data_IF_667572804438
#
_entry.id   IF_667572804438
#
_cell.length_a   1.000
_cell.length_b   1.000
_cell.length_c   1.000
_cell.angle_alpha   90.00
_cell.angle_beta   90.00
_cell.angle_gamma   90.00
#
_symmetry.space_group_name_H-M   'P 1'
#
loop_
_entity.id
_entity.type
_entity.pdbx_description
1 polymer ?
#
# COMPACT_ATOMS: atom_id res chain seq x y z
N UNK A 1 -31.10 1.10 -21.48
CA UNK A 1 -30.43 1.53 -20.00
C UNK A 1 -28.90 2.61 -20.30
N UNK A 2 -28.53 3.15 -19.28
CA UNK A 2 -27.40 4.13 -19.41
C UNK A 2 -26.44 3.68 -19.99
N UNK A 3 -26.17 4.29 -20.74
CA UNK A 3 -24.34 3.90 -21.90
C UNK A 3 -23.49 3.71 -21.11
N UNK A 4 -22.47 2.68 -20.95
CA UNK A 4 -21.39 2.32 -20.60
C UNK A 4 -20.44 1.86 -21.67
N UNK A 5 -19.14 2.97 -21.32
CA UNK A 5 -18.16 2.88 -21.79
C UNK A 5 -16.98 2.46 -21.18
N UNK A 6 -16.16 0.94 -21.86
CA UNK A 6 -15.13 -0.09 -21.72
C UNK A 6 -14.34 0.70 -21.98
N UNK A 7 -13.04 1.13 -21.22
CA UNK A 7 -11.62 1.43 -21.55
C UNK A 7 -10.65 0.15 -21.79
N UNK A 8 -10.39 -0.39 -22.78
CA UNK A 8 -9.03 -1.88 -23.27
C UNK A 8 -8.20 -1.58 -23.24
N UNK A 9 -7.19 -2.35 -22.91
CA UNK A 9 -5.99 -2.46 -23.04
C UNK A 9 -5.86 -2.56 -25.07
N UNK A 10 -4.57 -1.85 -25.35
CA UNK A 10 -3.99 -1.62 -26.89
C UNK A 10 -3.78 -2.73 -27.39
N UNK A 11 -3.64 -4.43 -26.16
CA UNK A 11 -3.40 -5.44 -26.86
C UNK A 11 -4.58 -6.87 -26.81
N UNK A 12 -5.78 -6.22 -25.83
CA UNK A 12 -7.12 -6.86 -26.08
C UNK A 12 -7.61 -6.84 -27.43
N UNK A 13 -8.20 -7.90 -27.44
CA UNK A 13 -9.03 -8.30 -28.64
C UNK A 13 -9.58 -7.89 -28.68
N UNK A 14 -10.73 -7.21 -29.48
CA UNK A 14 -12.05 -6.60 -28.58
C UNK A 14 -13.16 -7.59 -29.94
N UNK A 15 -12.95 -8.31 -30.80
CA UNK A 15 -13.86 -8.85 -31.97
C UNK A 15 -14.55 -10.37 -30.49
N UNK A 16 -14.41 -10.35 -29.59
CA UNK A 16 -15.24 -11.14 -28.48
C UNK A 16 -16.04 -10.11 -27.68
N UNK A 17 -16.10 -8.73 -27.97
CA UNK A 17 -16.81 -8.52 -27.00
C UNK A 17 -18.52 -8.08 -27.02
N UNK A 18 -19.25 -8.11 -26.15
CA UNK A 18 -20.74 -8.26 -26.73
C UNK A 18 -20.94 -7.02 -27.48
N UNK A 19 -21.54 -7.15 -28.82
CA UNK A 19 -22.15 -5.87 -29.67
C UNK A 19 -23.07 -5.53 -28.98
N UNK A 20 -23.57 -4.46 -28.16
CA UNK A 20 -24.79 -3.70 -27.96
C UNK A 20 -24.70 -2.50 -27.91
N UNK A 21 -26.15 -1.88 -28.38
CA UNK A 21 -26.19 -0.08 -28.53
C UNK A 21 -25.92 0.36 -27.61
N UNK A 22 -25.65 0.06 -26.37
CA UNK A 22 -25.22 0.86 -24.92
C UNK A 22 -24.11 0.47 -24.33
N UNK A 23 -23.41 -0.16 -24.70
CA UNK A 23 -21.79 -0.49 -24.85
C UNK A 23 -20.67 -0.12 -25.79
N UNK A 24 -20.28 0.89 -25.31
CA UNK A 24 -18.52 2.16 -26.18
C UNK A 24 -17.49 0.88 -25.46
N UNK A 25 -16.67 0.69 -26.61
CA UNK A 25 -15.42 0.42 -26.07
C UNK A 25 -14.93 1.00 -27.48
N UNK A 26 -13.27 1.59 -26.40
CA UNK A 26 -12.36 2.50 -26.65
C UNK A 26 -10.92 2.30 -26.06
N UNK A 27 -9.79 2.53 -26.51
CA UNK A 27 -8.48 2.37 -26.25
C UNK A 27 -8.25 3.24 -24.88
N UNK A 28 -7.68 2.21 -24.12
CA UNK A 28 -7.34 3.10 -22.95
C UNK A 28 -6.72 4.45 -22.76
N UNK A 29 -5.97 4.79 -24.09
CA UNK A 29 -5.23 5.90 -24.57
C UNK A 29 -6.42 7.07 -24.76
N UNK A 30 -7.23 6.35 -25.27
CA UNK A 30 -8.87 7.20 -25.18
C UNK A 30 -9.53 7.63 -23.80
N UNK A 31 -8.89 7.57 -22.67
CA UNK A 31 -9.22 7.65 -21.83
C UNK A 31 -9.16 9.49 -21.01
N UNK A 32 -9.96 10.72 -21.85
CA UNK A 32 -9.85 11.61 -21.60
C UNK A 32 -10.12 11.91 -19.85
N UNK A 33 -9.79 13.00 -19.56
CA UNK A 33 -10.47 13.58 -18.42
C UNK A 33 -11.65 13.79 -18.52
N UNK A 34 -12.59 13.80 -17.41
CA UNK A 34 -13.88 14.16 -16.73
C UNK A 34 -14.74 12.73 -16.42
N UNK A 35 -14.22 12.15 -15.03
CA UNK A 35 -15.51 12.05 -14.40
C UNK A 35 -16.15 12.96 -14.26
N UNK A 36 -17.36 13.17 -14.06
CA UNK A 36 -18.39 14.14 -13.12
C UNK A 36 -19.27 13.41 -12.39
N UNK A 37 -19.91 14.15 -11.86
CA UNK A 37 -20.58 13.80 -10.38
C UNK A 37 -21.67 12.93 -10.69
N UNK A 38 -21.75 12.42 -12.17
CA UNK A 38 -22.93 10.98 -12.64
C UNK A 38 -21.74 9.18 -13.24
N UNK A 39 -20.59 9.54 -13.10
CA UNK A 39 -19.67 9.10 -13.45
C UNK A 39 -19.19 7.28 -12.59
N UNK A 40 -19.74 6.53 -12.65
CA UNK A 40 -19.33 5.31 -11.88
C UNK A 40 -18.21 5.00 -12.45
N UNK A 41 -16.54 4.63 -11.56
CA UNK A 41 -15.57 3.98 -12.43
C UNK A 41 -15.41 2.79 -11.55
N UNK A 42 -15.83 1.72 -13.12
CA UNK A 42 -15.37 0.33 -12.19
C UNK A 42 -13.87 -0.46 -12.72
N UNK A 43 -12.78 -0.15 -12.03
CA UNK A 43 -11.37 -1.09 -12.30
C UNK A 43 -11.71 -2.02 -12.49
N UNK A 44 -11.15 -2.56 -13.36
CA UNK A 44 -10.64 -3.97 -13.67
C UNK A 44 -9.39 -4.36 -13.98
N UNK A 45 -8.49 -3.22 -14.05
CA UNK A 45 -7.27 -3.31 -14.57
C UNK A 45 -5.77 -4.46 -13.48
N UNK A 46 -5.12 -4.56 -14.23
CA UNK A 46 -4.10 -5.62 -13.09
C UNK A 46 -3.51 -5.05 -12.17
N UNK A 47 -3.18 -5.88 -11.29
CA UNK A 47 -2.57 -5.25 -10.07
C UNK A 47 -1.40 -4.66 -10.86
N UNK A 48 -0.91 -5.29 -11.63
CA UNK A 48 0.42 -4.77 -11.79
C UNK A 48 1.01 -3.15 -13.28
N UNK A 49 -0.59 -3.19 -13.43
CA UNK A 49 -0.62 -1.90 -13.77
C UNK A 49 -0.60 -0.72 -13.53
N UNK A 50 0.25 0.31 -14.47
CA UNK A 50 0.48 1.67 -13.82
C UNK A 50 -0.81 2.33 -13.92
N UNK A 51 -1.21 2.66 -12.66
CA UNK A 51 -2.19 3.83 -12.46
C UNK A 51 -1.92 5.34 -12.56
N UNK A 52 -0.71 5.62 -12.68
CA UNK A 52 -0.38 7.06 -12.53
C UNK A 52 -1.33 7.94 -13.44
N UNK A 53 -1.69 7.05 -14.77
CA UNK A 53 -2.38 7.90 -15.97
C UNK A 53 -4.07 8.33 -15.23
N UNK A 54 -4.65 7.39 -14.36
CA UNK A 54 -6.09 7.10 -13.42
C UNK A 54 -6.23 8.14 -12.67
N UNK A 55 -4.91 8.78 -11.74
CA UNK A 55 -4.58 9.65 -10.50
C UNK A 55 -5.45 11.19 -10.58
N UNK A 56 -5.01 11.30 -11.85
CA UNK A 56 -5.66 12.58 -12.07
C UNK A 56 -6.56 12.98 -12.86
N UNK A 57 -7.65 11.95 -13.12
CA UNK A 57 -8.48 11.71 -14.32
C UNK A 57 -9.72 11.59 -13.18
N UNK A 58 -9.69 10.24 -12.66
CA UNK A 58 -11.55 9.80 -11.82
C UNK A 58 -11.44 10.99 -10.43
N UNK A 59 -10.98 11.88 -10.32
CA UNK A 59 -11.34 13.03 -8.87
C UNK A 59 -12.98 13.29 -8.67
N UNK A 60 -13.62 13.20 -9.91
CA UNK A 60 -14.94 13.82 -9.87
C UNK A 60 -15.91 12.70 -10.13
N UNK A 61 -15.19 11.39 -9.73
CA UNK A 61 -16.23 10.42 -9.56
C UNK A 61 -17.54 10.16 -8.57
N UNK A 62 -18.45 9.92 -8.59
CA UNK A 62 -19.26 9.48 -7.59
C UNK A 62 -18.84 8.30 -6.62
N UNK A 63 -18.46 7.91 -7.50
CA UNK A 63 -18.12 6.29 -7.07
C UNK A 63 -16.93 5.19 -7.29
N UNK A 64 -16.28 4.71 -7.00
CA UNK A 64 -14.88 3.68 -7.92
C UNK A 64 -15.42 2.22 -6.85
N UNK A 65 -15.82 1.22 -7.75
CA UNK A 65 -15.68 -0.40 -7.69
C UNK A 65 -14.10 -0.61 -8.17
N UNK A 66 -13.59 -1.21 -7.15
CA UNK A 66 -11.91 -1.59 -7.61
C UNK A 66 -12.43 -3.11 -7.38
N UNK A 67 -12.33 -4.34 -8.53
CA UNK A 67 -12.17 -5.43 -8.48
C UNK A 67 -11.19 -5.86 -7.91
N UNK A 68 -10.19 -5.07 -7.58
CA UNK A 68 -8.60 -5.75 -6.80
C UNK A 68 -8.81 -5.44 -5.74
N UNK A 69 -9.25 -7.10 -5.28
CA UNK A 69 -9.47 -7.22 -3.59
C UNK A 69 -8.37 -6.98 -2.83
N UNK A 70 -7.16 -7.38 -3.52
CA UNK A 70 -5.53 -7.68 -2.68
C UNK A 70 -4.98 -6.05 -2.77
N UNK A 71 -4.53 -5.52 -3.88
CA UNK A 71 -3.83 -3.91 -3.71
C UNK A 71 -4.57 -2.70 -3.41
N UNK A 72 -5.87 -3.07 -3.59
CA UNK A 72 -6.70 -1.83 -3.68
C UNK A 72 -6.52 -0.64 -4.45
N UNK A 73 -5.78 -0.28 -5.32
CA UNK A 73 -5.10 0.81 -6.18
C UNK A 73 -5.54 2.22 -5.78
N UNK A 74 -6.95 2.11 -6.15
CA UNK A 74 -7.73 3.39 -6.31
C UNK A 74 -8.14 3.78 -4.72
N UNK A 75 -8.17 2.92 -3.63
CA UNK A 75 -8.67 3.03 -2.40
C UNK A 75 -8.33 4.74 -1.79
N UNK A 76 -6.83 4.84 -1.88
CA UNK A 76 -6.08 5.85 -1.85
C UNK A 76 -7.01 7.19 -2.13
N UNK A 77 -6.91 7.58 -3.64
CA UNK A 77 -8.04 8.49 -4.27
C UNK A 77 -8.66 8.51 -3.95
N UNK A 78 -10.23 7.65 -3.62
CA UNK A 78 -11.25 7.88 -3.48
C UNK A 78 -11.39 8.46 -2.08
N UNK A 79 -10.48 8.20 -1.27
CA UNK A 79 -10.49 8.88 0.18
C UNK A 79 -10.04 10.35 -0.22
N UNK A 80 -8.75 10.55 -0.35
CA UNK A 80 -8.66 11.70 -0.64
C UNK A 80 -9.64 12.99 -1.69
N UNK A 81 -10.41 12.44 -2.38
CA UNK A 81 -11.24 13.19 -3.12
C UNK A 81 -12.82 12.80 -2.70
N UNK A 82 -13.49 12.02 -1.86
CA UNK A 82 -14.22 12.22 -1.22
C UNK A 82 -15.27 11.23 -2.00
N UNK A 83 -14.69 10.29 -2.21
CA UNK A 83 -15.59 9.44 -3.31
C UNK A 83 -16.11 8.20 -3.01
N UNK A 84 -17.35 7.61 -3.19
CA UNK A 84 -17.30 6.51 -2.53
C UNK A 84 -16.53 5.27 -3.00
N UNK A 85 -16.27 4.31 -2.03
CA UNK A 85 -15.53 3.35 -2.63
C UNK A 85 -16.03 2.04 -2.18
N UNK A 86 -16.01 1.09 -3.05
CA UNK A 86 -16.28 -0.22 -2.89
C UNK A 86 -15.39 -1.04 -3.44
N UNK A 87 -14.26 -2.06 -2.44
CA UNK A 87 -13.55 -2.82 -2.82
C UNK A 87 -13.94 -4.10 -3.63
N UNK A 88 -12.42 -4.49 -3.85
CA UNK A 88 -13.08 -5.93 -4.33
C UNK A 88 -13.01 -7.40 -3.77
N UNK A 89 -13.12 -6.88 -2.43
CA UNK A 89 -14.31 -7.99 -1.49
C UNK A 89 -15.73 -7.98 -1.42
N UNK A 90 -16.12 -7.02 -1.73
CA UNK A 90 -17.67 -6.40 -1.88
C UNK A 90 -17.64 -6.76 -3.14
N UNK A 91 -17.38 -6.79 -3.98
CA UNK A 91 -17.54 -7.29 -5.33
C UNK A 91 -17.55 -8.57 -5.57
N UNK A 92 -16.38 -9.44 -5.14
CA UNK A 92 -16.26 -10.71 -4.95
C UNK A 92 -17.14 -11.40 -4.35
N UNK A 93 -17.59 -10.73 -3.35
CA UNK A 93 -18.65 -11.25 -2.50
C UNK A 93 -20.17 -11.26 -3.08
N UNK A 94 -20.77 -9.95 -3.66
CA UNK A 94 -21.63 -10.28 -4.65
C UNK A 94 -21.71 -11.17 -5.62
N UNK A 95 -20.65 -10.97 -6.43
CA UNK A 95 -20.59 -11.66 -7.33
C UNK A 95 -20.41 -13.13 -7.07
N UNK A 96 -19.86 -13.65 -6.01
CA UNK A 96 -20.28 -15.45 -5.32
C UNK A 96 -21.15 -15.45 -5.00
N UNK A 97 -22.18 -14.83 -4.42
CA UNK A 97 -23.80 -14.91 -3.78
C UNK A 97 -24.50 -15.32 -5.48
N UNK A 98 -24.26 -14.12 -6.12
CA UNK A 98 -25.48 -14.26 -7.57
C UNK A 98 -24.70 -15.90 -8.21
N UNK A 99 -23.43 -16.27 -8.03
CA UNK A 99 -23.04 -17.39 -9.02
C UNK A 99 -23.72 -18.49 -8.23
N UNK A 100 -23.58 -18.30 -7.07
CA UNK A 100 -24.37 -19.51 -6.08
C UNK A 100 -25.73 -19.55 -5.84
N UNK A 101 -26.76 -18.13 -6.43
CA UNK A 101 -27.89 -18.43 -6.49
C UNK A 101 -28.22 -19.53 -7.84
N UNK A 102 -27.49 -19.10 -8.57
CA UNK A 102 -27.41 -20.23 -9.67
C UNK A 102 -27.15 -21.04 -9.99
N UNK A 103 -26.09 -21.67 -9.28
CA UNK A 103 -26.08 -23.40 -9.32
C UNK A 103 -26.97 -23.99 -8.40
N UNK A 104 -27.08 -23.27 -7.17
CA UNK A 104 -28.45 -24.24 -6.35
C UNK A 104 -29.97 -23.62 -6.72
N UNK A 105 -30.12 -23.01 -7.49
CA UNK A 105 -31.39 -22.75 -7.87
C UNK A 105 -31.84 -21.96 -6.56
N UNK A 106 -31.54 -21.33 -5.93
CA UNK A 106 -32.17 -20.83 -4.55
C UNK A 106 -31.94 -19.15 -4.40
N UNK A 107 -33.52 -18.40 -5.35
CA UNK A 107 -32.91 -17.28 -5.85
C UNK A 107 -33.28 -16.52 -4.82
N UNK A 108 -34.01 -16.87 -3.15
CA UNK A 108 -34.13 -15.63 -2.11
C UNK A 108 -32.65 -15.94 -1.04
N UNK A 109 -31.45 -16.21 -1.45
CA UNK A 109 -30.25 -16.46 -0.78
C UNK A 109 -30.40 -14.57 0.10
N UNK A 110 -30.24 -14.46 0.81
CA UNK A 110 -30.09 -13.32 1.07
C UNK A 110 -28.95 -13.28 2.33
N UNK A 111 -27.91 -13.11 1.99
CA UNK A 111 -26.62 -13.08 3.08
C UNK A 111 -26.22 -11.63 3.43
N UNK A 112 -25.72 -11.62 4.43
CA UNK A 112 -25.14 -9.66 4.25
C UNK A 112 -24.03 -9.60 4.62
N UNK A 113 -23.35 -9.02 3.99
CA UNK A 113 -22.15 -8.75 3.68
C UNK A 113 -21.50 -8.08 5.37
N UNK A 114 -20.41 -8.92 5.95
CA UNK A 114 -20.18 -9.03 7.22
C UNK A 114 -18.67 -8.43 7.45
N UNK A 115 -18.05 -7.57 7.39
CA UNK A 115 -16.77 -7.30 7.70
C UNK A 115 -15.70 -7.88 8.39
N UNK A 116 -16.67 -8.33 9.44
CA UNK A 116 -15.83 -8.98 10.60
C UNK A 116 -15.09 -10.30 9.85
N UNK A 117 -15.53 -10.61 8.67
CA UNK A 117 -15.12 -11.76 8.47
C UNK A 117 -13.35 -11.50 7.55
N UNK A 118 -13.32 -10.23 7.49
CA UNK A 118 -12.52 -9.19 6.82
C UNK A 118 -11.33 -8.92 8.27
N UNK A 119 -11.86 -8.52 9.17
CA UNK A 119 -10.89 -8.46 10.33
C UNK A 119 -10.53 -9.29 11.02
N UNK A 120 -9.15 -9.90 10.42
CA UNK A 120 -7.95 -9.97 11.18
C UNK A 120 -7.84 -8.97 12.05
N UNK A 121 -7.69 -8.55 13.17
CA UNK A 121 -7.22 -7.64 14.05
C UNK A 121 -5.68 -7.18 13.67
N UNK A 122 -6.04 -6.79 12.03
CA UNK A 122 -4.85 -6.28 11.27
C UNK A 122 -3.91 -5.01 11.94
N UNK A 123 -4.68 -4.12 12.95
CA UNK A 123 -4.18 -2.97 13.55
C UNK A 123 -3.64 -3.22 14.81
N UNK A 124 -3.84 -4.73 15.37
CA UNK A 124 -2.94 -4.67 16.01
C UNK A 124 -1.58 -4.58 16.24
N UNK A 125 -1.29 -4.93 15.19
CA UNK A 125 0.34 -5.01 14.35
C UNK A 125 0.39 -3.92 13.35
N UNK A 126 1.15 -2.60 13.70
CA UNK A 126 1.55 -2.01 13.01
C UNK A 126 2.79 -1.97 12.13
N UNK A 127 3.08 -1.53 10.69
CA UNK A 127 4.50 -1.60 10.20
C UNK A 127 4.64 -0.76 9.75
N UNK A 128 5.81 0.09 10.11
CA UNK A 128 5.83 1.33 8.91
C UNK A 128 7.00 1.19 7.93
N UNK A 129 7.01 1.16 6.48
CA UNK A 129 7.53 0.88 5.62
C UNK A 129 7.80 2.57 4.60
N UNK A 130 9.37 2.64 4.00
CA UNK A 130 9.52 3.78 2.95
C UNK A 130 11.06 3.44 3.22
N UNK A 131 11.14 4.54 2.67
CA UNK A 131 13.09 5.15 2.05
C UNK A 131 13.36 5.22 3.44
N UNK A 132 14.82 5.43 3.57
CA UNK A 132 15.30 6.16 4.44
C UNK A 132 15.52 7.28 4.63
N UNK A 133 14.96 8.43 5.62
CA UNK A 133 14.66 9.82 5.52
C UNK A 133 13.18 9.86 6.05
N UNK A 134 12.55 9.09 5.04
CA UNK A 134 10.65 9.01 5.32
C UNK A 134 10.10 9.39 6.66
N UNK A 135 11.32 9.14 7.94
CA UNK A 135 10.79 9.74 9.36
C UNK A 135 9.90 8.03 9.96
N UNK A 136 10.03 6.90 9.98
CA UNK A 136 10.14 5.65 10.07
C UNK A 136 10.26 5.47 11.36
N UNK A 137 10.69 5.65 12.11
CA UNK A 137 11.50 5.53 13.33
C UNK A 137 10.58 6.82 14.48
N UNK A 138 10.07 7.91 13.88
CA UNK A 138 9.71 9.17 14.80
C UNK A 138 8.14 9.13 14.74
N UNK A 139 7.79 8.99 13.33
CA UNK A 139 6.40 8.32 13.33
C UNK A 139 5.81 7.12 14.54
N UNK A 140 6.20 5.95 14.10
CA UNK A 140 6.37 4.86 14.99
C UNK A 140 6.50 4.90 16.46
N UNK A 141 7.18 5.59 17.06
CA UNK A 141 6.93 6.13 18.25
C UNK A 141 5.88 6.39 18.76
N UNK A 142 5.81 8.07 17.77
CA UNK A 142 4.67 8.43 18.56
C UNK A 142 3.55 7.80 17.73
N UNK A 143 3.24 7.08 16.77
CA UNK A 143 2.07 6.37 17.39
C UNK A 143 1.82 4.64 18.19
N UNK A 144 2.79 4.06 18.66
CA UNK A 144 3.15 3.47 19.69
C UNK A 144 2.86 3.81 21.32
N UNK A 145 3.31 5.35 21.03
CA UNK A 145 2.75 6.03 22.50
C UNK A 145 1.32 6.76 22.73
N UNK A 146 0.92 6.76 21.20
CA UNK A 146 -0.33 6.95 20.93
C UNK A 146 -1.53 6.05 21.86
N UNK A 147 -1.21 4.90 20.92
CA UNK A 147 -1.99 3.58 21.05
C UNK A 147 -2.18 3.08 22.63
N UNK A 148 -0.96 3.02 22.70
CA UNK A 148 -0.27 2.64 24.21
C UNK A 148 0.34 0.51 23.38
N UNK A 149 0.96 1.08 22.45
CA UNK A 149 1.73 -0.14 22.32
C UNK A 149 3.11 -0.39 22.33
N UNK A 150 3.51 -1.78 22.08
CA UNK A 150 5.09 -1.60 22.11
C UNK A 150 5.57 -0.89 20.31
N UNK A 151 7.33 -0.28 20.45
CA UNK A 151 7.54 -0.14 19.67
C UNK A 151 8.67 -0.18 19.14
N UNK A 152 9.14 -1.05 18.51
CA UNK A 152 10.45 -1.93 17.56
C UNK A 152 10.87 -1.42 16.44
N UNK A 153 11.98 -0.76 16.62
CA UNK A 153 12.79 -0.48 14.98
C UNK A 153 13.58 -1.62 14.82
N UNK A 154 13.51 -2.04 13.62
CA UNK A 154 14.16 -3.21 13.23
C UNK A 154 15.82 -3.24 12.95
N UNK A 155 15.80 -2.36 12.57
CA UNK A 155 17.31 -2.12 12.13
C UNK A 155 18.20 -1.95 13.51
N UNK A 156 17.70 -0.93 14.49
CA UNK A 156 18.41 -0.90 16.07
C UNK A 156 18.30 -2.26 16.83
N UNK A 157 17.32 -3.16 16.49
CA UNK A 157 17.16 -4.35 17.38
C UNK A 157 18.48 -5.22 17.09
N UNK A 158 18.60 -5.74 15.34
CA UNK A 158 19.52 -6.05 14.75
C UNK A 158 21.02 -5.52 14.98
N UNK A 159 21.52 -4.30 15.18
CA UNK A 159 22.62 -3.62 15.62
C UNK A 159 22.52 -4.19 16.78
N UNK A 160 21.37 -4.28 18.06
CA UNK A 160 21.99 -4.62 19.31
C UNK A 160 22.56 -5.93 19.88
N UNK A 161 21.54 -6.66 18.88
CA UNK A 161 21.66 -8.34 18.88
C UNK A 161 23.09 -8.96 18.09
N UNK A 162 23.37 -8.36 17.35
CA UNK A 162 24.63 -8.61 16.30
C UNK A 162 26.08 -7.42 17.09
N UNK A 163 25.79 -6.89 18.09
CA UNK A 163 26.58 -6.11 18.87
C UNK A 163 27.46 -5.35 17.50
N UNK A 164 27.10 -5.12 16.24
CA UNK A 164 27.73 -4.65 15.08
C UNK A 164 26.71 -3.18 14.46
N UNK A 165 27.10 -2.49 13.70
CA UNK A 165 26.52 -1.61 12.45
C UNK A 165 26.09 -2.08 11.69
N UNK A 166 25.00 -1.68 10.94
CA UNK A 166 24.53 -2.09 9.90
C UNK A 166 25.61 -2.07 8.94
N UNK A 167 26.44 -0.73 8.82
CA UNK A 167 27.41 -1.02 7.73
C UNK A 167 28.96 -1.81 8.16
N UNK A 168 29.21 -2.08 9.50
CA UNK A 168 29.50 -3.42 9.50
C UNK A 168 29.35 -4.98 9.34
N UNK A 169 28.03 -4.91 9.54
CA UNK A 169 27.29 -6.48 8.89
C UNK A 169 27.46 -6.24 7.45
N UNK A 170 27.24 -5.26 6.44
CA UNK A 170 27.46 -5.08 5.31
C UNK A 170 28.71 -5.81 4.87
N UNK A 171 29.61 -5.13 5.90
CA UNK A 171 30.93 -5.47 5.42
C UNK A 171 31.72 -6.60 5.76
N UNK A 172 31.60 -7.08 7.09
CA UNK A 172 31.94 -8.43 7.23
C UNK A 172 31.07 -9.70 6.60
N UNK A 173 29.39 -9.62 6.64
CA UNK A 173 28.80 -11.01 6.50
C UNK A 173 27.72 -10.66 5.14
N UNK A 174 28.04 -9.35 4.55
CA UNK A 174 26.74 -8.97 3.26
C UNK A 174 25.74 -9.06 3.52
N UNK A 175 25.30 -8.29 1.95
CA UNK A 175 23.82 -7.63 2.41
C UNK A 175 22.78 -8.91 2.22
N UNK A 176 23.30 -10.30 1.79
CA UNK A 176 22.58 -11.55 2.10
C UNK A 176 21.89 -11.82 3.95
N UNK A 177 23.24 -11.88 4.19
CA UNK A 177 22.82 -11.85 5.86
C UNK A 177 22.42 -10.96 6.50
N UNK A 178 22.55 -9.53 5.95
CA UNK A 178 21.61 -8.87 6.96
C UNK A 178 20.09 -9.14 6.52
N UNK A 179 19.72 -9.41 5.00
CA UNK A 179 18.66 -9.74 4.94
C UNK A 179 17.88 -10.88 5.44
N UNK A 180 18.58 -11.98 5.90
CA UNK A 180 18.46 -13.07 6.77
C UNK A 180 18.06 -12.43 8.31
N UNK A 181 18.77 -11.52 8.63
CA UNK A 181 18.53 -10.97 9.90
C UNK A 181 17.15 -10.38 9.96
N UNK A 182 16.92 -9.57 8.96
CA UNK A 182 15.75 -8.94 9.10
C UNK A 182 14.55 -9.95 8.55
N UNK A 183 14.67 -11.17 8.30
CA UNK A 183 13.74 -12.11 8.14
C UNK A 183 13.41 -12.67 9.24
N UNK A 184 14.17 -12.81 10.21
CA UNK A 184 14.64 -13.57 11.72
C UNK A 184 14.07 -12.55 12.19
N UNK A 185 14.11 -11.72 12.48
CA UNK A 185 13.56 -10.32 13.53
C UNK A 185 12.35 -10.28 13.21
N UNK A 186 11.52 -10.42 11.76
CA UNK A 186 9.93 -10.19 11.47
C UNK A 186 9.52 -11.93 12.52
N UNK A 187 10.28 -12.92 11.78
CA UNK A 187 9.55 -14.01 12.78
C UNK A 187 9.57 -14.27 14.03
N UNK A 188 10.59 -13.30 14.21
CA UNK A 188 10.30 -13.59 16.47
C UNK A 188 9.12 -12.21 17.02
N UNK A 189 8.50 -11.66 16.39
CA UNK A 189 7.80 -10.30 16.34
C UNK A 189 6.39 -10.74 15.73
N UNK A 190 6.15 -12.05 15.15
CA UNK A 190 4.70 -12.54 15.31
C UNK A 190 3.97 -12.53 16.59
N UNK A 191 4.51 -13.03 17.57
CA UNK A 191 3.47 -13.51 18.61
C UNK A 191 3.21 -12.06 19.75
N UNK A 192 4.10 -10.98 18.90
CA UNK A 192 3.81 -9.60 19.81
C UNK A 192 2.11 -9.01 19.71
N UNK A 193 1.20 -9.04 20.02
CA UNK A 193 0.08 -8.02 19.91
C UNK A 193 0.65 -6.39 20.67
N UNK A 194 -0.34 -6.09 20.01
CA UNK A 194 -0.20 -4.32 20.09
C UNK A 194 1.02 -3.67 20.14
N UNK A 195 1.32 -3.57 18.64
CA UNK A 195 3.47 -3.69 18.17
C UNK A 195 3.35 -2.63 16.91
N UNK A 196 3.81 -2.07 16.89
CA UNK A 196 4.81 -0.87 15.92
C UNK A 196 5.72 -1.38 15.38
N UNK A 197 5.98 -1.54 14.40
CA UNK A 197 7.15 -1.87 13.88
C UNK A 197 8.08 -0.72 12.45
N UNK A 198 8.86 -0.32 12.99
CA UNK A 198 9.86 0.32 11.69
C UNK A 198 10.97 -0.17 11.25
N UNK A 199 10.89 -0.21 10.01
CA UNK A 199 11.62 -0.97 8.96
C UNK A 199 13.07 -0.66 8.43
N UNK A 200 13.97 -1.61 8.44
CA UNK A 200 14.70 -1.09 7.01
C UNK A 200 14.18 -0.76 5.50
N UNK A 201 14.57 0.19 5.31
CA UNK A 201 14.29 0.45 3.28
C UNK A 201 14.42 -0.55 2.79
N UNK A 202 15.51 -1.59 3.03
CA UNK A 202 15.26 -2.54 2.10
C UNK A 202 14.39 -4.19 2.88
N UNK A 203 13.98 -3.66 3.24
CA UNK A 203 13.42 -5.38 4.50
C UNK A 203 12.26 -5.84 2.76
N UNK A 204 11.22 -4.93 2.18
CA UNK A 204 10.39 -4.99 0.77
C UNK A 204 11.40 -5.71 0.03
N UNK A 205 12.64 -5.80 -0.32
CA UNK A 205 13.03 -6.70 -1.20
C UNK A 205 13.17 -8.38 -1.41
N UNK A 206 13.00 -8.62 -0.63
CA UNK A 206 12.81 -9.80 -0.08
C UNK A 206 11.39 -10.50 -0.26
N UNK A 207 11.00 -11.58 -1.20
CA UNK A 207 9.28 -11.52 -1.43
C UNK A 207 8.75 -12.27 -0.02
N UNK A 208 9.81 -12.79 0.73
CA UNK A 208 9.51 -13.39 1.64
C UNK A 208 8.75 -12.55 3.02
N UNK A 209 9.68 -11.89 2.53
CA UNK A 209 9.21 -10.55 4.26
C UNK A 209 8.42 -9.90 3.28
N UNK A 210 7.72 -9.52 1.75
CA UNK A 210 6.54 -9.18 2.06
C UNK A 210 5.37 -9.46 2.02
N UNK A 211 5.57 -10.67 1.82
CA UNK A 211 4.20 -11.81 2.16
C UNK A 211 3.95 -11.74 3.75
N UNK A 212 5.23 -11.96 4.48
CA UNK A 212 4.90 -11.79 6.08
C UNK A 212 4.70 -10.57 6.27
N UNK A 213 4.98 -9.65 6.20
CA UNK A 213 4.41 -8.38 6.21
C UNK A 213 2.87 -8.50 5.83
N UNK A 214 2.31 -8.69 4.85
CA UNK A 214 1.09 -8.36 4.22
C UNK A 214 0.15 -9.74 4.59
N UNK A 215 0.58 -10.38 5.67
CA UNK A 215 -0.34 -11.39 6.14
C UNK A 215 -0.42 -11.09 7.25
N UNK A 216 0.38 -10.44 8.26
CA UNK A 216 0.68 -10.09 9.66
C UNK A 216 0.37 -8.70 10.20
N UNK A 217 1.04 -7.87 9.31
CA UNK A 217 1.00 -5.84 10.23
C UNK A 217 -0.13 -5.22 8.95
N UNK A 218 -0.70 -4.76 9.85
CA UNK A 218 -1.34 -3.15 8.87
C UNK A 218 0.00 -2.37 8.61
N UNK A 219 0.16 -2.53 7.04
CA UNK A 219 1.88 -1.81 6.72
C UNK A 219 1.33 -0.34 6.33
N UNK A 220 1.88 0.41 6.79
CA UNK A 220 1.91 2.00 6.39
C UNK A 220 2.74 3.01 6.00
N UNK A 221 3.23 2.75 4.19
CA UNK A 221 3.75 3.51 3.40
C UNK A 221 3.82 5.15 3.51
N UNK A 222 5.14 5.19 4.42
CA UNK A 222 5.41 6.44 4.26
C UNK A 222 6.07 6.80 3.26
N UNK A 223 5.43 7.23 2.46
CA UNK A 223 6.15 8.50 1.00
C UNK A 223 6.64 9.65 1.50
N UNK A 224 7.90 9.73 0.87
CA UNK A 224 8.84 11.16 1.04
C UNK A 224 9.49 11.12 -0.43
N UNK A 225 9.39 12.27 -0.42
CA UNK A 225 10.34 13.09 -1.85
C UNK A 225 11.75 12.72 -1.61
N UNK A 226 12.59 12.69 -2.20
CA UNK A 226 13.64 13.16 -2.10
C UNK A 226 14.37 13.78 -1.68
N UNK A 227 14.09 15.23 -1.50
CA UNK A 227 14.36 16.55 -1.45
C UNK A 227 14.00 16.77 0.55
N UNK A 228 13.20 16.46 0.76
CA UNK A 228 12.66 16.22 2.27
C UNK A 228 13.61 15.28 2.65
N UNK A 229 13.45 13.89 2.35
CA UNK A 229 14.47 12.43 2.35
C UNK A 229 15.57 13.00 2.55
N UNK A 230 16.48 13.93 2.31
CA UNK A 230 17.72 14.12 1.90
C UNK A 230 17.89 14.96 3.15
N UNK A 231 17.15 16.51 3.39
CA UNK A 231 17.09 17.20 4.40
C UNK A 231 17.00 16.49 5.73
N UNK A 232 16.00 15.36 5.96
CA UNK A 232 16.13 14.88 6.93
C UNK A 232 17.27 14.02 7.17
N UNK A 233 17.81 13.26 6.47
CA UNK A 233 19.48 12.68 6.52
C UNK A 233 20.41 13.54 6.98
N UNK A 234 20.34 14.26 6.20
CA UNK A 234 21.60 15.99 6.85
C UNK A 234 21.23 16.07 8.51
N UNK A 235 20.44 16.35 8.60
CA UNK A 235 20.23 16.40 10.47
C UNK A 235 20.74 15.63 11.22
N UNK A 236 20.26 14.25 10.63
CA UNK A 236 21.22 13.36 11.10
C UNK A 236 22.63 12.94 11.20
N UNK A 237 23.82 13.43 11.87
CA UNK A 237 25.19 13.68 12.03
C UNK A 237 25.91 11.89 11.99
N UNK A 238 24.74 10.71 12.28
CA UNK A 238 25.02 9.33 12.34
C UNK A 238 25.08 8.73 11.26
N UNK A 239 24.99 9.18 10.11
CA UNK A 239 24.97 7.79 8.98
C UNK A 239 25.90 8.55 7.53
N UNK A 240 27.11 8.08 7.43
CA UNK A 240 28.19 8.56 6.84
C UNK A 240 28.36 7.98 5.26
N UNK A 241 26.77 7.87 5.16
CA UNK A 241 26.72 7.26 3.30
C UNK A 241 26.75 8.43 2.86
N UNK A 242 26.88 9.34 3.18
CA UNK A 242 26.72 11.02 2.43
C UNK A 242 27.86 11.30 1.84
N UNK A 243 28.96 10.94 1.55
CA UNK A 243 30.10 11.58 0.56
C UNK A 243 29.63 11.30 -0.90
N UNK A 244 29.58 12.31 -1.72
CA UNK A 244 29.27 12.15 -3.62
C UNK A 244 28.16 11.27 -4.19
N UNK A 245 27.07 11.83 -5.00
CA UNK A 245 26.35 11.43 -5.58
C UNK A 245 24.67 10.69 -4.73
N UNK A 246 24.62 11.26 -3.71
CA UNK A 246 23.58 10.75 -2.64
C UNK A 246 22.10 10.92 -3.83
N UNK A 247 21.92 11.36 -4.24
CA UNK A 247 20.74 12.28 -4.56
C UNK A 247 20.58 10.80 -5.68
N UNK A 248 21.41 10.82 -6.52
CA UNK A 248 20.87 9.70 -7.35
C UNK A 248 20.98 7.99 -7.19
N UNK A 249 21.54 7.63 -5.99
CA UNK A 249 21.87 6.58 -5.91
C UNK A 249 20.26 6.56 -4.80
N UNK A 250 19.61 7.64 -3.64
CA UNK A 250 18.25 7.35 -3.44
C UNK A 250 17.40 7.74 -4.40
N UNK A 251 17.07 8.24 -5.20
CA UNK A 251 16.22 8.13 -6.54
C UNK A 251 16.48 6.90 -7.10
N UNK A 252 17.19 6.29 -7.67
CA UNK A 252 17.99 4.96 -8.25
C UNK A 252 17.09 4.08 -7.02
N UNK A 253 17.45 3.87 -6.18
CA UNK A 253 16.60 2.91 -4.62
C UNK A 253 15.39 3.08 -4.90
N UNK A 254 15.01 4.56 -4.70
CA UNK A 254 13.61 4.21 -4.83
C UNK A 254 13.22 4.44 -6.02
N UNK A 255 13.28 4.22 -7.23
CA UNK A 255 12.31 4.23 -8.60
C UNK A 255 12.66 2.17 -8.61
N UNK A 256 13.35 1.29 -8.14
CA UNK A 256 13.65 0.26 -7.57
C UNK A 256 12.44 -0.41 -6.99
N UNK A 257 12.34 0.27 -5.79
CA UNK A 257 11.20 -0.24 -4.47
C UNK A 257 10.02 0.18 -4.63
N UNK A 258 9.94 1.52 -5.32
CA UNK A 258 8.93 2.05 -4.95
C UNK A 258 7.19 1.43 -5.21
N UNK A 259 7.19 0.58 -6.50
CA UNK A 259 6.42 -0.66 -6.70
C UNK A 259 6.29 -1.64 -5.74
N UNK A 260 7.61 -2.30 -4.62
CA UNK A 260 7.36 -2.78 -3.77
C UNK A 260 6.52 -2.86 -2.66
N UNK A 261 7.21 -0.87 -2.67
CA UNK A 261 6.08 -0.19 -1.50
C UNK A 261 4.85 -0.07 -1.53
N UNK A 262 4.01 -0.15 -2.68
CA UNK A 262 3.08 0.36 -3.13
C UNK A 262 1.95 -1.64 -3.00
N UNK A 263 3.09 -2.44 -3.47
CA UNK A 263 2.31 -3.71 -3.31
C UNK A 263 2.24 -4.47 -1.84
N UNK A 264 2.53 -3.65 -0.98
CA UNK A 264 3.39 -4.07 0.52
C UNK A 264 2.22 -3.51 1.21
N UNK A 265 1.49 -2.43 0.81
CA UNK A 265 1.44 -1.14 1.69
C UNK A 265 -0.44 -1.67 1.64
N UNK A 266 -1.00 -1.54 2.80
CA UNK A 266 -2.36 -1.09 2.96
C UNK A 266 -2.90 0.17 2.85
N UNK A 267 -2.43 1.14 3.26
CA UNK A 267 -2.45 2.86 3.66
C UNK A 267 -1.05 2.94 3.89
N UNK A 268 -0.60 4.46 2.37
CA UNK A 268 0.34 5.36 2.48
C UNK A 268 -0.52 6.35 2.61
N UNK A 269 1.12 7.33 3.37
CA UNK A 269 0.85 8.51 4.05
C UNK A 269 1.98 9.75 3.23
N UNK A 270 1.47 10.43 2.87
CA UNK A 270 2.35 11.17 2.19
C UNK A 270 3.19 11.88 3.28
N UNK A 271 4.26 12.10 3.49
CA UNK A 271 5.36 12.04 4.34
C UNK A 271 6.15 13.80 4.24
N UNK A 272 6.28 14.42 3.13
CA UNK A 272 6.49 15.24 2.92
C UNK A 272 6.19 16.66 3.43
N UNK A 273 6.92 17.36 4.13
CA UNK A 273 6.82 18.66 5.17
C UNK A 273 5.73 18.66 6.66
N UNK A 274 4.87 17.42 6.64
CA UNK A 274 3.94 16.94 7.27
C UNK A 274 4.83 16.81 8.36
N UNK A 275 3.80 17.66 9.99
CA UNK A 275 5.06 17.83 11.50
C UNK A 275 3.99 15.99 11.75
N UNK A 276 4.33 15.42 12.70
CA UNK A 276 4.83 13.80 13.24
C UNK A 276 3.18 14.43 13.50
N UNK A 277 2.54 14.84 14.37
CA UNK A 277 1.15 14.64 14.63
C UNK A 277 0.13 14.98 13.50
N UNK A 278 0.76 15.75 12.51
CA UNK A 278 -0.44 15.67 11.24
C UNK A 278 -0.40 14.05 11.02
N UNK A 279 0.51 13.51 10.10
CA UNK A 279 0.70 11.74 9.93
C UNK A 279 0.04 11.13 11.21
N UNK A 280 0.20 11.27 12.28
CA UNK A 280 -0.74 10.56 13.30
C UNK A 280 -1.89 10.72 12.86
N UNK A 281 -2.60 12.14 12.95
CA UNK A 281 -4.30 12.32 12.96
C UNK A 281 -4.64 11.45 11.78
N UNK A 282 -3.81 11.16 10.89
CA UNK A 282 -4.29 10.80 9.00
C UNK A 282 -4.23 9.16 9.36
N UNK A 283 -3.35 8.95 10.34
CA UNK A 283 -3.05 7.38 10.03
C UNK A 283 -4.49 6.70 10.98
N UNK A 284 -4.54 7.42 12.19
CA UNK A 284 -5.57 7.17 13.50
C UNK A 284 -7.05 7.37 12.73
N UNK A 285 -7.22 8.53 11.83
CA UNK A 285 -8.66 8.09 10.97
C UNK A 285 -9.10 7.12 10.91
N UNK A 286 -7.41 6.15 10.08
CA UNK A 286 -7.84 5.14 9.18
C UNK A 286 -8.34 3.76 10.68
N UNK A 287 -7.47 3.44 11.42
CA UNK A 287 -7.85 2.53 12.27
C UNK A 287 -8.57 2.59 13.02
N UNK A 288 -9.34 3.65 13.37
CA UNK A 288 -10.40 3.94 14.12
C UNK A 288 -11.53 3.56 13.33
N UNK A 289 -11.50 3.11 11.63
CA UNK A 289 -12.65 2.76 11.17
C UNK A 289 -12.88 1.51 10.88
#
# INVERSE_FOLDING_TARGET
GKPITIFYHKNTNVDYFPKTNNIHYKPLSEFKESTDSKTIVINTLSPLANYDFLLNKIFKATAIIDADYRNKPLENIALMNKIDYIDGYHWLYYQGIESFKLFTNQANLSVEYDKKWLKTNKYDKIALIGMSGAGKTTVGKLLAEKMNYEFVDIDNQIEKIENKSISQIFADEGEEFFRQLETNMLNELINNDKLVISTGGGIIINEKNREFLKNNFFNIFLNVSIDEALERLQQNENRPLLLGNIKDKWQKLYDERLLLYYQTADYIVNADKNNVDFIYEDIKEIIKK
#
